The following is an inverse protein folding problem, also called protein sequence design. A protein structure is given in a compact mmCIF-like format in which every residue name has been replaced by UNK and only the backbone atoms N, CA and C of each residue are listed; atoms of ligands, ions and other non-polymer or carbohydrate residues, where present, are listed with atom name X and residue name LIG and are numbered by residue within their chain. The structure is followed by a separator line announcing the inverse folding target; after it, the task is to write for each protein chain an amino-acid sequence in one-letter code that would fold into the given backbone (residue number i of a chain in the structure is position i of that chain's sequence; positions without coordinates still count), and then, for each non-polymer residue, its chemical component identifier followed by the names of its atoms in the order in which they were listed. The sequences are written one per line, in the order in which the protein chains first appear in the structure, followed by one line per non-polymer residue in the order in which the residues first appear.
data_IF_076954140031
#
_entry.id   IF_076954140031
#
_cell.length_a   1.000
_cell.length_b   1.000
_cell.length_c   1.000
_cell.angle_alpha   90.00
_cell.angle_beta   90.00
_cell.angle_gamma   90.00
#
_symmetry.space_group_name_H-M   'P 1'
#
loop_
_entity.id
_entity.type
_entity.pdbx_description
1 polymer ?
#
# COMPACT_ATOMS: atom_id res chain seq x y z
N UNK A 1 1.70 -16.28 13.22
CA UNK A 1 2.45 -14.84 13.36
C UNK A 1 3.47 -14.04 14.23
N UNK A 2 3.17 -14.48 15.36
CA UNK A 2 3.95 -13.20 16.49
C UNK A 2 5.67 -13.34 16.28
N UNK A 3 6.33 -14.29 15.79
CA UNK A 3 7.28 -14.74 15.64
C UNK A 3 8.30 -13.63 14.26
N UNK A 4 7.36 -12.71 13.41
CA UNK A 4 7.06 -11.55 12.49
C UNK A 4 6.60 -10.50 13.02
N UNK A 5 6.74 -10.12 14.32
CA UNK A 5 5.58 -9.06 14.66
C UNK A 5 3.87 -9.11 14.42
N UNK A 6 3.83 -9.92 13.94
CA UNK A 6 1.97 -9.39 13.17
C UNK A 6 2.31 -8.97 11.60
N UNK A 7 4.08 -8.87 11.12
CA UNK A 7 3.63 -8.15 9.92
C UNK A 7 3.78 -6.85 10.06
N UNK A 8 4.43 -5.88 11.24
CA UNK A 8 4.38 -4.61 11.46
C UNK A 8 6.02 -4.79 11.51
N UNK A 9 6.60 -3.67 10.24
CA UNK A 9 7.89 -3.36 10.08
C UNK A 9 8.65 -2.32 11.41
N UNK A 10 9.67 -2.82 11.82
CA UNK A 10 10.50 -1.55 12.09
C UNK A 10 11.16 -0.79 11.22
N UNK A 11 11.74 0.06 11.66
CA UNK A 11 12.49 1.06 10.85
C UNK A 11 13.31 0.12 9.82
N UNK A 12 14.02 -0.67 10.47
CA UNK A 12 15.29 -1.55 9.49
C UNK A 12 14.46 -2.06 8.89
N UNK A 13 13.26 -2.58 8.74
CA UNK A 13 12.11 -3.03 7.74
C UNK A 13 12.54 -1.98 6.28
N UNK A 14 12.01 -1.16 6.55
CA UNK A 14 11.86 -0.16 5.71
C UNK A 14 12.97 0.38 4.79
N UNK A 15 14.05 -0.06 5.84
CA UNK A 15 15.60 0.63 5.29
C UNK A 15 15.66 -0.56 4.57
N UNK A 16 15.60 -1.85 4.93
CA UNK A 16 15.80 -3.06 3.82
C UNK A 16 14.60 -2.80 2.73
N UNK A 17 14.08 -2.45 2.78
CA UNK A 17 12.79 -2.68 1.18
C UNK A 17 13.61 -1.26 0.56
N UNK A 18 14.02 -0.45 1.26
CA UNK A 18 14.59 0.47 0.09
C UNK A 18 15.83 0.25 -0.25
N UNK A 19 16.92 -0.16 0.20
CA UNK A 19 18.06 -1.19 -0.19
C UNK A 19 17.49 -2.14 -1.23
N UNK A 20 16.83 -3.11 -1.58
CA UNK A 20 16.00 -3.77 -2.25
C UNK A 20 15.39 -3.31 -3.34
N UNK A 21 14.94 -2.47 -3.31
CA UNK A 21 14.27 -1.31 -3.89
C UNK A 21 15.65 -0.43 -5.15
N UNK A 22 16.20 0.03 -4.36
CA UNK A 22 17.67 0.51 -4.97
C UNK A 22 18.25 -0.09 -5.86
N UNK A 23 18.96 -1.69 -5.40
CA UNK A 23 19.16 -2.94 -6.08
C UNK A 23 18.48 -2.87 -7.61
N UNK A 24 17.18 -3.62 -7.25
CA UNK A 24 16.46 -3.55 -8.45
C UNK A 24 16.39 -2.09 -9.58
N UNK A 25 16.45 -1.38 -9.12
CA UNK A 25 16.36 -0.30 -9.78
C UNK A 25 17.66 0.20 -10.49
N UNK A 26 18.88 -0.43 -9.64
CA UNK A 26 19.99 0.05 -10.73
C UNK A 26 20.24 -1.22 -11.70
N UNK A 27 19.66 -2.53 -11.46
CA UNK A 27 19.17 -3.27 -12.96
C UNK A 27 18.40 -3.30 -13.66
N UNK A 28 17.83 -2.22 -13.86
CA UNK A 28 16.79 -1.44 -14.71
C UNK A 28 15.24 -3.05 -14.04
N UNK A 29 14.97 -3.71 -12.95
CA UNK A 29 14.08 -4.65 -12.76
C UNK A 29 13.02 -3.60 -12.47
N UNK A 30 11.54 -4.10 -12.68
CA UNK A 30 10.77 -4.06 -12.17
C UNK A 30 10.47 -4.15 -10.73
N UNK A 31 9.89 -3.34 -9.73
CA UNK A 31 9.35 -3.52 -8.23
C UNK A 31 7.98 -4.28 -8.21
N UNK A 32 7.57 -5.40 -7.47
CA UNK A 32 6.37 -5.43 -6.78
C UNK A 32 6.72 -5.39 -5.75
N UNK A 33 5.77 -4.93 -4.93
CA UNK A 33 5.42 -4.84 -3.21
C UNK A 33 4.10 -5.36 -2.96
N UNK A 34 3.71 -6.16 -1.88
CA UNK A 34 3.15 -6.87 -1.09
C UNK A 34 2.66 -5.84 0.07
N UNK A 35 1.59 -5.25 0.10
CA UNK A 35 1.27 -5.07 1.59
C UNK A 35 0.40 -5.71 2.26
N UNK A 36 0.63 -5.94 3.70
CA UNK A 36 -0.32 -6.63 4.23
C UNK A 36 0.35 -6.36 5.93
N UNK A 37 -0.15 -5.38 6.73
CA UNK A 37 0.36 -5.00 7.72
C UNK A 37 -0.91 -3.96 8.62
N UNK A 38 -1.27 -4.53 9.81
CA UNK A 38 -1.68 -3.75 10.50
C UNK A 38 -1.04 -2.26 10.79
N UNK A 39 0.19 -2.09 10.51
CA UNK A 39 0.69 -0.49 10.60
C UNK A 39 2.37 -1.04 10.98
N UNK A 40 3.03 0.25 10.99
CA UNK A 40 4.41 0.17 11.29
C UNK A 40 4.64 0.04 12.84
N UNK A 41 5.45 -0.63 13.32
CA UNK A 41 5.40 -1.42 15.16
C UNK A 41 5.03 0.06 15.62
N UNK A 42 4.44 0.41 16.44
CA UNK A 42 4.40 1.14 17.29
C UNK A 42 5.18 0.88 18.73
N UNK A 43 6.57 0.98 18.85
CA UNK A 43 7.16 0.47 19.98
C UNK A 43 8.12 1.43 20.32
N UNK A 44 8.91 1.63 21.51
CA UNK A 44 9.74 2.48 22.13
C UNK A 44 11.62 2.03 21.20
N UNK A 45 11.63 1.12 21.37
CA UNK A 45 12.60 1.23 20.27
C UNK A 45 12.58 0.86 18.91
N UNK A 46 11.42 1.45 18.17
CA UNK A 46 10.83 1.60 16.73
C UNK A 46 11.03 3.01 17.06
N UNK A 47 10.94 3.97 17.54
CA UNK A 47 10.67 5.59 17.85
C UNK A 47 12.08 5.91 17.87
N UNK A 48 13.33 4.96 18.80
CA UNK A 48 14.48 5.31 19.35
C UNK A 48 15.57 4.93 17.50
N UNK A 49 15.04 4.28 16.66
CA UNK A 49 15.52 4.23 15.31
C UNK A 49 15.04 4.83 14.40
N UNK A 50 14.11 5.53 14.81
CA UNK A 50 13.56 6.54 13.61
C UNK A 50 12.64 5.95 12.58
N UNK A 51 11.66 5.22 13.53
CA UNK A 51 10.12 4.78 12.61
C UNK A 51 9.61 6.14 11.38
N UNK A 52 9.42 7.28 12.35
CA UNK A 52 9.09 8.01 11.07
C UNK A 52 9.66 8.54 10.00
N UNK A 53 11.07 8.72 10.36
CA UNK A 53 11.96 8.84 9.23
C UNK A 53 12.61 7.76 8.03
N UNK A 54 12.19 6.61 8.33
CA UNK A 54 12.18 5.50 7.51
C UNK A 54 11.31 5.26 6.80
N UNK A 55 10.16 5.61 6.97
CA UNK A 55 9.18 5.50 6.34
C UNK A 55 8.90 6.90 5.76
N UNK A 56 9.41 8.35 5.94
CA UNK A 56 9.46 9.48 5.29
C UNK A 56 10.11 9.61 4.26
N UNK A 57 11.70 8.52 4.48
CA UNK A 57 12.50 8.48 3.69
C UNK A 57 12.07 6.96 2.86
N UNK A 58 11.40 6.29 2.49
CA UNK A 58 10.85 5.25 1.98
C UNK A 58 10.14 5.72 0.79
N UNK A 59 8.87 6.76 1.90
CA UNK A 59 8.20 7.54 0.60
C UNK A 59 8.86 8.25 -0.79
N UNK A 60 9.52 9.45 0.00
CA UNK A 60 10.53 9.72 -0.96
C UNK A 60 11.44 9.59 -1.71
N UNK A 61 11.78 8.49 -1.51
CA UNK A 61 12.92 7.05 -2.01
C UNK A 61 12.39 6.83 -3.14
N UNK A 62 11.02 6.13 -2.97
CA UNK A 62 9.79 5.59 -3.98
C UNK A 62 9.82 6.86 -5.18
N UNK A 63 9.23 8.00 -4.77
CA UNK A 63 8.99 8.28 -6.09
C UNK A 63 10.41 8.86 -7.03
N UNK A 64 11.45 8.35 -6.53
CA UNK A 64 12.80 8.64 -7.36
C UNK A 64 12.76 7.20 -8.31
N UNK A 65 12.02 6.51 -8.29
CA UNK A 65 12.71 4.73 -9.09
C UNK A 65 11.94 5.11 -10.24
N UNK A 66 13.40 5.10 -10.89
CA UNK A 66 12.97 5.28 -12.79
C UNK A 66 12.10 3.32 -13.13
N UNK A 67 12.11 2.58 -12.46
CA UNK A 67 11.32 1.35 -12.76
C UNK A 67 10.47 1.13 -12.76
N UNK A 68 9.61 0.62 -13.58
CA UNK A 68 8.49 0.14 -13.51
C UNK A 68 7.62 -0.35 -11.75
N UNK A 69 7.02 0.03 -10.94
CA UNK A 69 6.63 -0.11 -9.67
C UNK A 69 5.48 -0.24 -9.12
N UNK A 70 4.75 -1.72 -9.60
CA UNK A 70 3.50 -1.94 -8.73
C UNK A 70 3.13 -2.69 -7.31
N UNK A 71 2.61 -1.75 -6.21
CA UNK A 71 2.05 -1.93 -4.91
C UNK A 71 0.53 -3.06 -5.36
N UNK A 72 0.74 -4.38 -4.66
CA UNK A 72 -0.44 -5.00 -4.20
C UNK A 72 -0.81 -4.74 -2.67
N UNK A 73 -2.09 -5.03 -2.21
CA UNK A 73 -2.22 -5.22 -1.17
C UNK A 73 -3.38 -6.64 -1.29
N UNK A 74 -2.40 -7.29 -0.17
CA UNK A 74 -3.43 -8.53 -0.18
C UNK A 74 -3.88 -9.18 1.14
N UNK A 75 -3.82 -7.82 2.18
CA UNK A 75 -4.43 -8.38 3.04
C UNK A 75 -4.49 -7.01 3.52
N UNK A 76 -4.01 -6.89 5.29
CA UNK A 76 -4.28 -4.97 5.23
C UNK A 76 -3.42 -4.07 5.02
N UNK A 77 -3.70 -3.12 4.57
CA UNK A 77 -3.26 -1.89 4.11
C UNK A 77 -3.43 -1.08 5.46
N UNK A 78 -2.40 -0.85 6.34
CA UNK A 78 -2.43 -0.04 8.06
C UNK A 78 -1.54 0.88 7.61
N UNK A 79 -1.96 2.55 7.28
CA UNK A 79 -1.57 3.52 7.61
C UNK A 79 -0.20 4.07 6.61
N UNK A 80 0.46 5.11 7.35
CA UNK A 80 1.96 4.76 7.10
C UNK A 80 2.54 3.93 6.52
N UNK A 81 2.27 3.01 7.74
CA UNK A 81 3.23 1.67 7.57
C UNK A 81 2.94 1.04 6.62
N UNK A 82 1.83 0.93 5.61
CA UNK A 82 1.78 0.22 4.49
C UNK A 82 2.20 1.13 3.19
N UNK A 83 1.84 2.39 3.55
CA UNK A 83 2.18 3.38 2.67
C UNK A 83 3.59 3.39 2.08
N UNK A 84 4.69 2.97 3.11
CA UNK A 84 6.43 3.07 3.20
C UNK A 84 6.64 2.20 2.42
N UNK A 85 5.69 1.33 1.43
CA UNK A 85 6.35 0.37 0.20
C UNK A 85 5.13 0.43 -0.52
N UNK A 86 3.99 1.34 -1.12
CA UNK A 86 2.72 1.76 -1.53
C UNK A 86 3.46 2.46 -2.51
N UNK A 87 3.79 3.39 -2.50
CA UNK A 87 4.36 4.08 -3.58
C UNK A 87 4.63 4.21 -4.76
N UNK A 88 3.90 3.37 -5.61
CA UNK A 88 4.08 2.83 -6.88
C UNK A 88 3.31 3.43 -7.98
N UNK A 89 3.68 3.05 -9.63
CA UNK A 89 2.81 3.85 -10.23
C UNK A 89 1.74 2.97 -10.86
N UNK A 90 1.19 1.78 -10.37
CA UNK A 90 0.21 0.65 -9.71
C UNK A 90 -0.02 0.42 -8.86
N UNK A 91 -1.69 0.79 -7.77
CA UNK A 91 -1.60 0.42 -6.94
C UNK A 91 -2.84 -0.83 -6.82
N UNK A 92 -2.56 -1.90 -6.64
CA UNK A 92 -3.61 -2.70 -7.14
C UNK A 92 -4.34 -3.80 -5.96
N UNK A 93 -5.38 -3.90 -5.40
CA UNK A 93 -5.95 -4.57 -3.97
C UNK A 93 -6.62 -5.93 -4.29
N UNK A 94 -6.51 -7.17 -3.82
CA UNK A 94 -7.57 -7.96 -3.24
C UNK A 94 -9.23 -7.85 -3.37
N UNK A 95 -9.96 -8.60 -3.61
CA UNK A 95 -11.02 -7.46 -3.41
C UNK A 95 -11.46 -7.54 -1.90
N UNK A 96 -11.31 -8.19 -0.84
CA UNK A 96 -11.12 -8.37 0.23
C UNK A 96 -10.64 -7.65 1.08
N UNK A 97 -9.22 -7.21 0.82
CA UNK A 97 -8.54 -6.21 1.25
C UNK A 97 -8.71 -4.56 1.63
N UNK A 98 -7.96 -4.75 2.72
CA UNK A 98 -8.56 -2.89 3.22
C UNK A 98 -7.50 -2.14 3.10
N UNK A 99 -7.59 -0.74 3.03
CA UNK A 99 -6.08 0.21 3.12
C UNK A 99 -6.74 1.28 3.87
N UNK A 100 -6.20 1.97 4.95
CA UNK A 100 -7.31 3.09 5.77
C UNK A 100 -5.98 3.78 6.25
N UNK A 101 -6.02 5.04 6.62
CA UNK A 101 -5.13 6.36 7.50
C UNK A 101 -4.99 5.40 8.81
N UNK A 102 -6.00 4.89 9.69
CA UNK A 102 -5.94 4.62 11.04
C UNK A 102 -7.04 3.38 10.90
N UNK A 103 -6.76 2.29 12.16
CA UNK A 103 -7.13 1.24 12.31
C UNK A 103 -9.05 1.64 12.43
N UNK A 104 -9.75 1.28 12.24
CA UNK A 104 -11.72 0.81 12.31
C UNK A 104 -12.05 1.53 13.78
N UNK A 105 -11.07 0.56 14.51
CA UNK A 105 -10.97 0.24 16.32
C UNK A 105 -10.36 1.75 16.73
N UNK A 106 -9.50 2.11 16.44
CA UNK A 106 -8.37 3.30 16.52
C UNK A 106 -9.43 4.50 16.33
N UNK A 107 -10.01 4.70 15.39
CA UNK A 107 -10.81 5.65 14.93
C UNK A 107 -12.47 5.74 15.42
N UNK A 108 -12.71 5.05 15.95
CA UNK A 108 -14.21 4.64 16.79
C UNK A 108 -13.61 4.67 18.19
N UNK A 109 -12.52 4.70 18.49
CA UNK A 109 -12.15 5.27 20.38
C UNK A 109 -11.54 6.90 19.97
N UNK A 110 -11.23 7.48 19.02
CA UNK A 110 -10.94 8.70 18.89
C UNK A 110 -12.53 9.69 18.66
N UNK A 111 -13.59 9.28 18.00
CA UNK A 111 -14.17 10.08 17.12
C UNK A 111 -15.98 9.93 17.96
N UNK A 112 -15.95 8.37 18.82
CA UNK A 112 -17.07 8.17 19.43
C UNK A 112 -16.67 7.52 21.01
N UNK A 113 -15.57 7.71 20.95
CA UNK A 113 -14.82 7.51 22.48
C UNK A 113 -15.22 5.94 22.48
N UNK A 114 -15.39 5.26 21.47
CA UNK A 114 -15.99 3.94 22.04
C UNK A 114 -15.17 2.85 20.87
N UNK A 115 -13.76 2.42 21.32
CA UNK A 115 -13.28 1.34 20.26
C UNK A 115 -14.69 0.06 19.39
N UNK A 116 -15.45 -0.11 20.37
CA UNK A 116 -16.63 -1.44 19.78
C UNK A 116 -18.05 -0.81 18.80
N UNK A 117 -17.47 0.75 18.18
CA UNK A 117 -18.25 1.02 16.96
C UNK A 117 -16.69 0.99 16.06
N UNK A 118 -16.25 0.19 15.92
CA UNK A 118 -15.08 -0.21 14.55
C UNK A 118 -16.03 -0.56 13.31
N UNK A 119 -16.89 -1.19 13.49
CA UNK A 119 -17.76 -1.23 11.82
C UNK A 119 -18.34 0.21 11.30
N UNK A 120 -18.92 1.23 12.68
CA UNK A 120 -19.41 2.20 12.31
C UNK A 120 -18.19 3.06 11.38
N UNK A 121 -17.00 2.89 12.08
CA UNK A 121 -16.12 3.79 11.37
C UNK A 121 -15.45 3.35 10.23
N UNK A 122 -15.59 2.05 10.02
CA UNK A 122 -15.21 2.21 9.11
C UNK A 122 -16.09 2.03 7.76
N UNK A 123 -17.22 1.51 7.83
CA UNK A 123 -18.29 2.35 7.14
C UNK A 123 -17.98 4.03 6.85
N UNK A 124 -17.48 4.94 7.65
CA UNK A 124 -17.00 6.13 7.16
C UNK A 124 -16.15 6.25 6.56
N UNK A 125 -14.70 5.69 7.38
CA UNK A 125 -13.56 5.74 6.66
C UNK A 125 -13.48 5.31 4.73
N UNK A 126 -14.53 4.43 4.74
CA UNK A 126 -14.61 3.75 3.67
C UNK A 126 -13.26 2.72 2.38
N UNK A 127 -12.71 2.01 3.41
CA UNK A 127 -11.26 1.13 3.54
C UNK A 127 -11.22 0.42 2.51
N UNK A 128 -12.39 -0.27 1.46
CA UNK A 128 -12.14 -1.49 0.89
C UNK A 128 -11.47 -1.23 -0.29
N UNK A 129 -11.73 -2.24 -1.31
CA UNK A 129 -11.18 -1.99 -2.49
C UNK A 129 -11.84 -1.26 -3.46
N UNK A 130 -13.38 -1.73 -3.19
CA UNK A 130 -14.44 -1.04 -3.69
C UNK A 130 -14.25 0.34 -3.48
N UNK A 131 -14.29 1.00 -2.43
CA UNK A 131 -14.54 2.32 -2.28
C UNK A 131 -13.04 3.10 -2.56
N UNK A 132 -12.22 2.98 -2.46
CA UNK A 132 -10.78 3.05 -3.11
C UNK A 132 -10.18 3.27 -4.26
N UNK A 133 -11.35 2.25 -5.05
CA UNK A 133 -11.08 2.40 -6.54
C UNK A 133 -12.39 3.80 -6.93
N UNK A 134 -13.50 3.83 -6.61
CA UNK A 134 -14.07 5.02 -6.92
C UNK A 134 -13.78 6.20 -6.84
N UNK A 135 -12.61 6.48 -5.44
CA UNK A 135 -11.59 7.16 -4.70
C UNK A 135 -10.33 8.05 -5.57
N UNK A 136 -10.03 6.78 -6.86
CA UNK A 136 -9.12 6.67 -7.46
C UNK A 136 -7.74 6.79 -6.73
N UNK A 137 -7.96 5.93 -5.71
CA UNK A 137 -6.84 5.58 -4.63
C UNK A 137 -6.13 4.40 -5.65
N UNK A 138 -6.74 2.70 -5.41
CA UNK A 138 -6.45 2.11 -6.46
C UNK A 138 -7.09 1.82 -7.69
N UNK A 139 -5.65 1.66 -8.79
CA UNK A 139 -6.28 1.13 -9.68
C UNK A 139 -6.97 0.44 -10.29
N UNK A 140 -6.70 -0.74 -9.53
CA UNK A 140 -7.39 -1.96 -10.28
C UNK A 140 -7.88 -3.00 -9.14
N UNK A 141 -9.09 -3.61 -8.64
CA UNK A 141 -9.45 -4.56 -8.23
C UNK A 141 -8.68 -6.10 -8.33
N UNK A 142 -8.62 -6.80 -7.84
CA UNK A 142 -8.04 -8.86 -7.98
C UNK A 142 -9.11 -9.29 -7.77
N UNK A 143 -9.83 -9.92 -8.43
CA UNK A 143 -11.23 -10.50 -8.11
C UNK A 143 -10.12 -12.06 -6.60
N UNK A 144 -11.11 -12.51 -5.94
CA UNK A 144 -10.39 -13.68 -5.29
C UNK A 144 -11.47 -14.92 -5.52
N UNK A 145 -11.28 -15.94 -4.78
CA UNK A 145 -12.25 -17.19 -5.04
C UNK A 145 -13.52 -16.91 -4.35
N UNK A 146 -14.68 -17.77 -4.16
CA UNK A 146 -16.15 -17.64 -3.60
C UNK A 146 -15.70 -17.68 -2.31
N UNK A 147 -15.71 -16.42 -1.66
CA UNK A 147 -15.42 -16.82 0.27
C UNK A 147 -14.03 -16.32 0.21
N UNK A 148 -13.47 -16.00 -0.30
CA UNK A 148 -12.40 -15.34 -0.06
C UNK A 148 -11.03 -15.70 -0.62
N UNK A 149 -9.54 -14.86 -0.70
CA UNK A 149 -8.48 -16.13 -1.21
C UNK A 149 -8.12 -16.92 -0.63
N UNK A 150 -8.48 -17.21 0.93
CA UNK A 150 -7.80 -18.39 1.67
C UNK A 150 -8.65 -19.94 1.24
N UNK A 151 -9.49 -19.85 0.22
CA UNK A 151 -10.05 -20.79 -0.10
C UNK A 151 -9.54 -21.35 -1.06
N UNK A 152 -9.16 -20.72 -2.05
CA UNK A 152 -7.94 -21.47 -3.08
C UNK A 152 -7.14 -20.04 -3.43
N UNK A 153 -6.14 -20.70 -3.09
CA UNK A 153 -4.36 -19.67 -3.06
C UNK A 153 -4.22 -20.04 -4.36
N UNK A 154 -4.40 -21.01 -5.40
CA UNK A 154 -3.93 -21.20 -6.68
C UNK A 154 -4.69 -20.04 -7.92
N UNK A 155 -6.35 -20.24 -7.09
CA UNK A 155 -6.89 -19.44 -7.94
C UNK A 155 -6.62 -17.72 -8.02
N UNK A 156 -6.38 -17.50 -6.77
CA UNK A 156 -5.98 -16.21 -6.08
C UNK A 156 -4.88 -15.63 -6.81
N UNK A 157 -3.76 -16.65 -6.62
CA UNK A 157 -2.56 -16.51 -6.90
C UNK A 157 -2.66 -16.02 -9.06
N UNK A 158 -3.53 -17.00 -9.48
CA UNK A 158 -3.49 -17.22 -11.01
C UNK A 158 -4.46 -15.40 -11.32
N UNK A 159 -5.54 -15.01 -10.72
CA UNK A 159 -5.83 -13.94 -10.57
C UNK A 159 -4.96 -12.56 -10.93
N UNK A 160 -4.11 -13.10 -9.72
CA UNK A 160 -3.08 -11.90 -9.05
C UNK A 160 -2.07 -11.52 -10.58
N UNK A 161 -1.95 -12.61 -11.10
CA UNK A 161 -0.98 -13.18 -11.96
C UNK A 161 -1.07 -12.18 -12.91
N UNK A 162 -2.29 -12.82 -13.82
CA UNK A 162 -2.83 -12.45 -15.25
C UNK A 162 -3.10 -10.69 -14.57
N UNK A 163 -3.48 -10.41 -13.78
CA UNK A 163 -3.17 -8.41 -13.25
C UNK A 163 -2.59 -7.84 -13.77
N UNK A 164 -1.41 -8.92 -12.64
CA UNK A 164 -0.05 -8.09 -12.76
C UNK A 164 0.82 -8.32 -14.24
N UNK A 165 0.42 -9.50 -14.96
CA UNK A 165 1.62 -9.15 -15.93
C UNK A 165 0.94 -8.54 -17.23
N UNK A 166 -0.71 -7.92 -17.07
CA UNK A 166 -0.80 -6.76 -18.38
C UNK A 166 -0.43 -5.37 -17.49
N UNK A 167 -0.56 -4.80 -16.22
CA UNK A 167 0.15 -4.26 -15.74
C UNK A 167 1.59 -3.62 -15.91
N UNK A 168 2.71 -5.01 -15.77
CA UNK A 168 3.48 -4.95 -16.15
C UNK A 168 4.09 -4.61 -17.54
N UNK A 169 3.12 -5.18 -18.43
CA UNK A 169 3.76 -5.22 -19.39
C UNK A 169 3.10 -3.81 -20.12
N UNK A 170 2.44 -2.94 -19.64
CA UNK A 170 2.22 -1.62 -19.88
C UNK A 170 3.21 -0.70 -19.50
N UNK A 171 3.57 -0.82 -18.25
CA UNK A 171 4.68 0.02 -17.80
C UNK A 171 6.31 -0.59 -18.15
N UNK A 172 6.55 -1.30 -18.44
CA UNK A 172 7.94 -2.06 -19.02
C UNK A 172 8.20 -0.93 -20.24
N UNK A 173 7.07 -0.88 -21.39
CA UNK A 173 7.16 0.14 -22.35
C UNK A 173 7.28 1.34 -22.06
N UNK A 174 7.34 1.90 -20.44
CA UNK A 174 7.71 3.34 -20.64
C UNK A 174 9.06 3.54 -20.23
N UNK A 175 9.41 4.86 -20.09
CA UNK A 175 10.61 5.01 -20.29
C UNK A 175 10.79 5.95 -18.84
N UNK A 176 12.33 5.90 -18.34
CA UNK A 176 12.04 6.16 -16.91
C UNK A 176 11.66 7.09 -16.22
N UNK A 177 12.08 8.03 -16.88
CA UNK A 177 11.42 9.92 -16.57
C UNK A 177 9.89 9.83 -16.92
N UNK A 178 9.23 9.74 -17.29
CA UNK A 178 7.83 9.30 -17.88
C UNK A 178 7.01 8.69 -16.69
N UNK A 179 7.80 7.27 -16.00
CA UNK A 179 7.33 6.69 -14.83
C UNK A 179 7.35 7.18 -13.32
N UNK A 180 8.42 8.23 -13.74
CA UNK A 180 8.73 8.74 -12.46
C UNK A 180 7.37 9.85 -12.81
N UNK A 181 7.25 10.61 -13.70
CA UNK A 181 6.09 11.91 -13.78
C UNK A 181 4.99 11.11 -13.40
N UNK A 182 4.22 9.69 -13.90
CA UNK A 182 3.22 9.29 -13.47
C UNK A 182 3.03 9.21 -12.77
N UNK A 183 3.82 8.67 -11.28
CA UNK A 183 3.46 8.42 -10.17
C UNK A 183 3.72 9.81 -9.62
N UNK A 184 4.59 11.07 -9.94
CA UNK A 184 4.32 11.64 -9.32
C UNK A 184 2.27 12.77 -9.31
N UNK A 185 1.86 12.67 -10.49
CA UNK A 185 1.38 13.43 -11.14
C UNK A 185 0.18 12.62 -10.41
N UNK A 186 -0.02 11.30 -10.43
CA UNK A 186 -0.88 10.05 -9.41
C UNK A 186 -1.04 10.27 -8.44
N UNK A 187 0.03 11.09 -7.17
CA UNK A 187 -0.01 11.12 -5.84
C UNK A 187 -0.76 12.76 -6.17
N UNK A 188 -0.16 13.50 -6.88
CA UNK A 188 -0.37 14.99 -6.56
C UNK A 188 -1.80 15.62 -6.75
N UNK A 189 -2.05 14.30 -8.06
CA UNK A 189 -4.07 14.86 -8.01
C UNK A 189 -4.59 13.87 -6.95
N UNK A 190 -4.57 13.29 -6.07
CA UNK A 190 -5.04 12.36 -4.83
C UNK A 190 -5.51 14.22 -4.15
N UNK A 191 -6.95 14.05 -3.70
CA UNK A 191 -7.54 14.73 -3.02
C UNK A 191 -8.83 15.64 -3.68
N UNK A 192 -9.71 16.26 -2.74
CA UNK A 192 -10.09 16.64 -3.14
C UNK A 192 -10.76 18.19 -2.51
N UNK A 193 -10.45 19.64 -2.86
CA UNK A 193 -10.89 20.76 -1.95
C UNK A 193 -11.51 21.61 -2.71
N UNK A 194 -12.27 22.28 -1.61
CA UNK A 194 -12.48 23.58 -2.42
C UNK A 194 -11.71 24.77 -2.25
N UNK A 195 -11.14 25.34 -4.03
CA UNK A 195 -10.47 26.49 -3.54
C UNK A 195 -11.46 27.69 -3.22
N UNK A 196 -10.69 28.47 -2.15
CA UNK A 196 -11.44 29.73 -1.83
C UNK A 196 -11.28 31.13 -2.75
N UNK A 197 -12.58 31.06 -2.88
CA UNK A 197 -12.62 32.37 -4.12
C UNK A 197 -12.82 33.48 -3.34
#
# INVERSE_FOLDING_TARGET
MAHRNFGMAHPDGYRKAMRVMDMAARWGKPIITFIDTPGAFPGVGAEERGQAEAIASSIYFMFSLGVPTISVVIGEGGSGGALGIGVGNRLLMLENATYSVISPEGCAAILWRDGTKGPLAADALKPTASDLLKLKVADEIIDEPFGGAHRDWQKTFDSTRVVLDRHLKELVEIDPETLKQMRYDKFRHMGVFEEKR
#
